data_IF_758144209462
#
_entry.id   IF_758144209462
#
_cell.length_a   1.000
_cell.length_b   1.000
_cell.length_c   1.000
_cell.angle_alpha   90.00
_cell.angle_beta   90.00
_cell.angle_gamma   90.00
#
_symmetry.space_group_name_H-M   'P 1'
#
loop_
_entity.id
_entity.type
_entity.pdbx_description
1 polymer ?
#
# COMPACT_ATOMS: atom_id res chain seq x y z
N UNK A 1 -32.18 34.24 2.44
CA UNK A 1 -31.04 34.55 3.65
C UNK A 1 -29.82 33.39 2.75
N UNK A 2 -29.09 33.88 2.39
CA UNK A 2 -27.48 33.37 1.62
C UNK A 2 -26.76 32.89 2.79
N UNK A 3 -27.04 31.32 3.59
CA UNK A 3 -25.99 30.94 4.56
C UNK A 3 -24.93 30.71 3.58
N UNK A 4 -23.37 31.53 4.21
CA UNK A 4 -22.50 31.72 3.43
C UNK A 4 -21.91 30.05 3.88
N UNK A 5 -22.32 29.25 3.38
CA UNK A 5 -21.12 27.77 3.84
C UNK A 5 -19.89 27.97 3.61
N UNK A 6 -19.20 28.08 4.75
CA UNK A 6 -17.60 27.49 4.29
C UNK A 6 -17.26 26.77 4.06
N UNK A 7 -16.87 26.49 2.29
CA UNK A 7 -16.08 25.13 2.18
C UNK A 7 -14.80 25.31 2.52
N UNK A 8 -13.92 24.40 2.59
CA UNK A 8 -12.49 24.64 3.06
C UNK A 8 -12.20 23.71 1.68
N UNK A 9 -10.98 24.59 0.93
CA UNK A 9 -10.20 23.82 0.11
C UNK A 9 -9.16 22.89 0.96
N UNK A 10 -8.88 21.08 0.50
CA UNK A 10 -8.51 20.56 1.08
C UNK A 10 -7.97 19.48 -0.07
N UNK A 11 -6.75 19.29 -0.17
CA UNK A 11 -6.22 18.57 -1.07
C UNK A 11 -6.59 16.99 -0.57
N UNK A 12 -7.53 16.39 -1.20
CA UNK A 12 -8.00 14.73 -1.09
C UNK A 12 -6.86 13.92 -0.76
N UNK A 13 -6.35 14.38 -2.24
CA UNK A 13 -4.95 13.33 -2.04
C UNK A 13 -3.51 13.15 -1.16
N UNK A 14 -3.12 14.51 -0.21
CA UNK A 14 -2.61 14.39 0.46
C UNK A 14 -3.28 14.25 1.97
N UNK A 15 -4.25 14.16 2.40
CA UNK A 15 -4.92 14.03 3.16
C UNK A 15 -4.74 12.33 3.25
N UNK A 16 -5.62 11.55 1.75
CA UNK A 16 -5.96 10.20 1.91
C UNK A 16 -3.94 9.67 2.18
N UNK A 17 -3.12 10.18 1.55
CA UNK A 17 -1.89 9.95 1.92
C UNK A 17 -1.37 9.65 3.46
N UNK A 18 -1.65 10.63 3.91
CA UNK A 18 -1.19 10.79 5.38
C UNK A 18 -1.92 9.97 6.34
N UNK A 19 -3.18 10.38 6.21
CA UNK A 19 -4.33 8.98 6.52
C UNK A 19 -3.59 7.65 6.69
N UNK A 20 -3.75 6.92 5.22
CA UNK A 20 -2.69 5.93 5.62
C UNK A 20 -2.08 5.37 5.63
N UNK A 21 -1.04 6.11 5.85
CA UNK A 21 0.65 5.68 5.98
C UNK A 21 0.57 5.88 7.70
N UNK A 22 -0.35 6.53 8.02
CA UNK A 22 -0.93 6.29 9.80
C UNK A 22 -1.37 5.63 10.71
N UNK A 23 -2.34 5.30 9.25
CA UNK A 23 -2.96 4.10 10.19
C UNK A 23 -2.01 2.89 9.88
N UNK A 24 -1.24 2.67 8.59
CA UNK A 24 -0.72 1.31 8.37
C UNK A 24 0.58 1.27 9.13
N UNK A 25 1.24 2.45 9.60
CA UNK A 25 2.47 2.49 10.67
C UNK A 25 1.67 1.96 11.88
N UNK A 26 0.99 2.75 12.73
CA UNK A 26 0.02 2.09 13.50
C UNK A 26 -0.24 0.58 14.03
N UNK A 27 -1.15 -0.02 12.55
CA UNK A 27 -1.17 -1.21 12.49
C UNK A 27 -0.13 -2.07 13.26
N UNK A 28 1.21 -1.91 11.89
CA UNK A 28 2.01 -2.69 11.79
C UNK A 28 2.98 -2.59 13.05
N UNK A 29 3.42 -1.11 13.52
CA UNK A 29 4.47 -1.49 14.49
C UNK A 29 3.96 -0.48 15.92
N UNK A 30 2.71 -0.15 16.21
CA UNK A 30 2.10 0.41 17.27
C UNK A 30 2.93 2.00 17.33
N UNK A 31 3.26 2.28 15.99
CA UNK A 31 4.10 3.86 16.55
C UNK A 31 2.98 4.79 15.93
N UNK A 32 3.26 6.12 16.33
CA UNK A 32 2.19 7.38 15.69
C UNK A 32 3.57 7.19 14.79
N UNK A 33 2.60 8.29 13.31
CA UNK A 33 3.95 8.08 12.44
C UNK A 33 4.32 9.92 12.46
N UNK A 34 3.92 10.70 13.50
CA UNK A 34 4.52 12.43 13.48
C UNK A 34 4.71 12.80 14.86
N UNK A 35 4.97 11.46 15.85
CA UNK A 35 5.34 12.19 16.84
C UNK A 35 6.77 11.35 17.48
N UNK A 36 7.25 9.95 17.29
CA UNK A 36 8.11 9.23 18.29
C UNK A 36 9.34 8.95 16.93
N UNK A 37 10.67 9.68 16.42
CA UNK A 37 11.59 9.19 15.79
C UNK A 37 11.87 10.18 14.74
N UNK A 38 11.10 10.95 15.00
CA UNK A 38 11.73 12.55 13.81
C UNK A 38 11.26 12.41 12.31
N UNK A 39 11.15 13.75 11.52
CA UNK A 39 10.56 14.08 10.32
C UNK A 39 11.48 12.49 9.33
N UNK A 40 12.45 12.45 9.93
CA UNK A 40 13.73 10.92 9.44
C UNK A 40 12.56 9.68 9.13
N UNK A 41 11.96 9.16 10.35
CA UNK A 41 11.47 8.13 9.95
C UNK A 41 10.36 8.47 8.93
N UNK A 42 9.37 9.33 9.27
CA UNK A 42 7.96 9.90 8.27
C UNK A 42 8.88 9.99 6.66
N UNK A 43 9.90 10.27 6.58
CA UNK A 43 10.76 10.36 5.01
C UNK A 43 11.04 9.26 4.72
N UNK A 44 11.86 8.11 5.22
CA UNK A 44 12.25 7.30 5.22
C UNK A 44 11.02 6.05 4.81
N UNK A 45 9.92 5.79 5.74
CA UNK A 45 8.91 4.91 5.33
C UNK A 45 8.22 5.24 3.66
N UNK A 46 7.76 7.07 3.37
CA UNK A 46 7.19 7.00 2.63
C UNK A 46 8.08 6.98 0.92
N UNK A 47 9.30 7.22 1.55
CA UNK A 47 9.99 7.44 0.46
C UNK A 47 10.00 5.77 -0.10
N UNK A 48 10.34 4.37 0.86
CA UNK A 48 10.21 3.05 0.80
C UNK A 48 8.39 2.52 -0.05
N UNK A 49 7.44 3.18 0.07
CA UNK A 49 6.47 3.27 0.04
C UNK A 49 6.50 3.54 -1.79
N UNK A 50 7.21 4.73 -2.18
CA UNK A 50 6.77 5.48 -2.92
C UNK A 50 7.37 4.63 -4.16
N UNK A 51 8.99 4.18 -3.64
CA UNK A 51 9.91 3.35 -4.30
C UNK A 51 9.30 1.93 -4.77
N UNK A 52 8.88 1.09 -3.85
CA UNK A 52 7.79 -0.11 -4.15
C UNK A 52 7.45 -0.14 -5.09
N UNK A 53 6.57 1.20 -5.49
CA UNK A 53 5.32 1.25 -6.21
C UNK A 53 6.06 2.06 -7.62
N UNK A 54 7.70 2.25 -7.66
CA UNK A 54 8.53 2.30 -8.57
C UNK A 54 8.47 1.63 -10.26
N UNK A 55 8.26 1.64 -11.20
CA UNK A 55 8.89 0.68 -12.30
C UNK A 55 9.84 0.95 -12.70
N UNK A 56 11.03 -0.47 -12.37
CA UNK A 56 12.18 -0.19 -12.82
C UNK A 56 12.31 -1.52 -13.86
N UNK A 57 12.99 -0.38 -14.98
CA UNK A 57 13.23 -1.26 -16.16
C UNK A 57 13.97 -2.88 -15.93
N UNK A 58 14.79 -2.19 -15.03
CA UNK A 58 16.02 -3.87 -14.92
C UNK A 58 15.34 -5.14 -14.73
N UNK A 59 14.03 -4.63 -13.65
CA UNK A 59 12.79 -6.10 -14.10
C UNK A 59 12.28 -6.66 -15.15
N UNK A 60 12.48 -5.99 -15.94
CA UNK A 60 12.28 -6.39 -17.38
C UNK A 60 13.27 -6.73 -18.41
N UNK A 61 14.33 -5.74 -17.74
CA UNK A 61 15.58 -6.31 -19.18
C UNK A 61 16.79 -6.68 -18.09
N UNK A 62 17.29 -7.79 -17.34
CA UNK A 62 18.38 -7.93 -16.76
C UNK A 62 19.89 -7.17 -17.15
N UNK A 63 20.14 -7.13 -18.14
CA UNK A 63 21.28 -6.99 -19.29
C UNK A 63 21.43 -5.05 -19.23
N UNK A 64 20.21 -4.41 -18.88
CA UNK A 64 20.28 -3.10 -18.60
C UNK A 64 20.48 -3.10 -17.27
N UNK A 65 20.73 -3.53 -16.63
CA UNK A 65 20.77 -3.12 -14.93
C UNK A 65 22.02 -2.63 -14.34
N UNK A 66 22.94 -2.77 -15.69
CA UNK A 66 24.19 -1.68 -14.85
C UNK A 66 23.89 -0.10 -15.67
N UNK A 67 22.93 -0.08 -16.42
CA UNK A 67 22.85 1.35 -16.74
C UNK A 67 22.33 2.48 -15.57
N UNK A 68 20.91 1.64 -14.55
CA UNK A 68 20.71 2.35 -13.34
C UNK A 68 19.87 3.57 -13.93
N UNK A 69 19.06 4.06 -15.13
CA UNK A 69 18.29 4.68 -15.95
C UNK A 69 18.16 5.64 -15.39
N UNK A 70 17.81 5.48 -14.11
CA UNK A 70 17.22 6.42 -13.51
C UNK A 70 17.30 6.58 -11.72
N UNK A 71 18.61 6.05 -11.63
CA UNK A 71 19.05 5.93 -10.31
C UNK A 71 18.43 5.14 -9.59
N UNK A 72 17.30 4.08 -9.93
CA UNK A 72 15.95 3.81 -8.58
C UNK A 72 16.68 2.70 -7.72
N UNK A 73 17.52 1.67 -8.40
CA UNK A 73 18.54 0.92 -7.94
C UNK A 73 19.20 1.55 -6.80
N UNK A 74 20.11 2.13 -6.66
CA UNK A 74 20.53 2.70 -5.83
C UNK A 74 20.00 3.78 -4.90
N UNK A 75 18.62 4.10 -5.39
CA UNK A 75 17.98 5.13 -4.44
C UNK A 75 16.86 3.94 -3.22
N UNK A 76 16.91 2.87 -3.91
CA UNK A 76 16.37 1.69 -3.55
C UNK A 76 16.93 1.49 -2.03
N UNK A 77 18.24 0.61 -2.57
CA UNK A 77 19.36 0.37 -1.43
C UNK A 77 19.67 1.51 -0.36
N UNK A 78 19.78 2.66 -0.77
CA UNK A 78 19.75 3.65 0.46
C UNK A 78 18.94 3.82 1.27
N UNK A 79 17.73 4.11 0.77
CA UNK A 79 16.24 3.96 1.76
C UNK A 79 15.81 2.46 2.36
N UNK A 80 16.38 1.39 1.73
CA UNK A 80 15.61 -0.15 2.55
C UNK A 80 16.96 0.40 3.58
N UNK A 81 18.57 0.82 3.61
CA UNK A 81 19.19 1.17 4.90
C UNK A 81 18.15 1.70 5.68
N UNK A 82 18.26 2.84 5.07
CA UNK A 82 17.68 3.39 6.35
C UNK A 82 16.44 3.27 6.78
N UNK A 83 15.49 2.57 5.92
CA UNK A 83 14.26 2.04 6.88
C UNK A 83 14.73 0.60 7.90
N UNK A 84 16.02 0.07 7.57
CA UNK A 84 16.11 -0.94 8.17
C UNK A 84 17.09 -0.79 9.59
N UNK A 85 17.44 0.46 9.85
CA UNK A 85 17.62 1.36 11.03
C UNK A 85 16.73 1.93 12.34
N UNK A 86 15.46 2.11 11.17
CA UNK A 86 14.36 2.45 11.74
C UNK A 86 13.56 1.71 12.46
N UNK A 87 13.35 0.65 11.29
CA UNK A 87 12.53 -0.98 12.05
C UNK A 87 13.41 -1.60 13.15
N UNK A 88 14.72 -1.41 12.76
CA UNK A 88 15.57 -2.31 13.94
C UNK A 88 15.26 -1.70 15.33
N UNK A 89 15.50 -0.34 15.75
CA UNK A 89 14.84 0.61 16.25
C UNK A 89 13.89 0.26 17.45
N UNK A 90 12.64 0.24 16.70
CA UNK A 90 11.17 -0.06 16.89
C UNK A 90 11.24 -1.68 17.48
N UNK A 91 11.88 -2.78 16.64
CA UNK A 91 12.44 -3.95 17.23
C UNK A 91 12.83 -4.11 18.37
N UNK A 92 13.99 -3.54 18.62
CA UNK A 92 14.76 -3.24 20.17
C UNK A 92 13.58 -3.09 21.21
N UNK A 93 12.41 -2.05 20.65
CA UNK A 93 11.84 -0.97 21.67
C UNK A 93 10.70 -2.21 22.24
N UNK A 94 10.33 -3.18 21.33
CA UNK A 94 8.95 -3.47 21.48
C UNK A 94 9.71 -4.94 22.25
N UNK A 95 11.19 -5.07 22.13
CA UNK A 95 11.93 -6.58 22.66
C UNK A 95 11.77 -6.17 24.37
N UNK A 96 12.31 -4.75 24.48
CA UNK A 96 12.19 -4.27 25.73
C UNK A 96 11.28 -4.19 26.44
N UNK A 97 10.29 -3.73 25.90
CA UNK A 97 8.61 -3.28 26.60
C UNK A 97 8.40 -5.11 26.71
N UNK A 98 8.94 -5.69 26.06
CA UNK A 98 8.28 -7.40 26.39
C UNK A 98 9.23 -8.01 27.39
N UNK A 99 10.01 -7.65 27.35
CA UNK A 99 11.14 -8.34 28.63
C UNK A 99 10.84 -7.49 30.01
N UNK A 100 10.31 -6.38 30.10
CA UNK A 100 9.99 -5.63 30.78
C UNK A 100 8.74 -5.95 31.77
N UNK A 101 7.71 -7.55 31.08
CA UNK A 101 6.89 -7.53 31.67
C UNK A 101 5.48 -6.22 31.25
N UNK A 102 6.02 -5.43 30.04
CA UNK A 102 4.37 -4.64 29.39
C UNK A 102 3.93 -5.92 29.00
N UNK A 103 2.93 -6.51 29.77
CA UNK A 103 1.69 -7.07 28.82
C UNK A 103 0.77 -6.22 28.44
N UNK A 104 0.92 -6.20 26.97
CA UNK A 104 -0.60 -5.17 26.37
C UNK A 104 -1.49 -6.31 26.07
N UNK A 105 -2.86 -5.80 26.21
CA UNK A 105 -3.93 -6.97 25.60
C UNK A 105 -4.14 -7.39 24.29
N UNK A 106 -4.80 -7.94 24.29
CA UNK A 106 -4.71 -8.96 23.05
C UNK A 106 -5.10 -7.22 21.78
N UNK A 107 -6.08 -6.89 22.56
CA UNK A 107 -7.01 -5.72 21.46
C UNK A 107 -5.64 -4.79 21.03
N UNK A 108 -4.32 -4.52 22.21
CA UNK A 108 -3.52 -3.55 22.21
C UNK A 108 -2.29 -4.18 21.16
N UNK A 109 -2.33 -5.30 21.04
CA UNK A 109 -0.90 -5.82 20.61
C UNK A 109 -0.81 -5.44 18.59
N UNK A 110 0.07 -5.17 18.13
CA UNK A 110 0.06 -4.76 16.70
C UNK A 110 0.97 -5.80 15.92
N UNK A 111 1.08 -5.67 14.86
CA UNK A 111 1.68 -6.66 14.21
C UNK A 111 3.34 -7.49 14.56
N UNK A 112 4.24 -6.10 14.88
CA UNK A 112 5.21 -6.58 15.57
C UNK A 112 5.45 -7.56 16.76
N UNK A 113 4.15 -7.04 17.61
CA UNK A 113 3.88 -7.92 18.71
C UNK A 113 3.90 -9.29 19.00
N UNK A 114 2.54 -9.42 17.53
CA UNK A 114 2.20 -10.58 17.47
C UNK A 114 3.50 -11.47 16.51
N UNK A 115 4.22 -11.49 15.63
CA UNK A 115 5.30 -11.40 15.28
C UNK A 115 6.69 -12.11 15.55
N UNK A 116 6.79 -11.15 17.39
CA UNK A 116 7.45 -11.77 18.22
C UNK A 116 7.33 -12.51 19.17
N UNK A 117 5.54 -12.55 18.88
CA UNK A 117 4.81 -13.95 19.89
C UNK A 117 5.26 -14.95 19.02
N UNK A 118 5.21 -15.48 17.95
CA UNK A 118 5.40 -15.98 17.02
C UNK A 118 6.60 -16.71 16.66
N UNK A 119 7.53 -16.02 16.50
CA UNK A 119 8.96 -16.31 16.75
C UNK A 119 9.43 -15.92 17.78
N UNK A 120 9.89 -16.42 18.96
CA UNK A 120 10.92 -16.85 19.89
C UNK A 120 12.72 -16.08 19.27
N UNK A 121 12.86 -15.50 19.03
CA UNK A 121 14.49 -15.19 18.93
C UNK A 121 14.77 -14.83 17.07
N UNK A 122 13.43 -14.54 17.06
CA UNK A 122 13.75 -13.96 15.13
C UNK A 122 14.84 -12.95 15.30
N UNK A 123 15.44 -12.51 14.36
CA UNK A 123 15.95 -11.10 13.54
C UNK A 123 14.99 -11.12 12.67
N UNK A 124 14.53 -9.79 12.60
CA UNK A 124 14.26 -9.18 11.78
C UNK A 124 14.09 -8.88 10.47
N UNK A 125 15.69 -9.02 10.56
CA UNK A 125 16.40 -8.89 9.39
C UNK A 125 15.68 -9.21 7.57
N UNK A 126 14.76 -10.49 8.32
CA UNK A 126 13.39 -11.46 7.40
C UNK A 126 12.52 -10.48 6.89
N UNK A 127 11.59 -9.50 7.43
CA UNK A 127 10.29 -8.66 7.38
C UNK A 127 11.01 -8.21 6.70
N UNK A 128 12.30 -6.98 6.15
CA UNK A 128 12.30 -6.77 5.24
C UNK A 128 12.96 -6.82 3.77
N UNK A 129 13.36 -7.58 4.02
CA UNK A 129 13.81 -9.36 2.92
C UNK A 129 12.37 -9.72 2.47
N UNK A 130 11.41 -9.84 3.24
CA UNK A 130 10.30 -10.64 2.98
C UNK A 130 9.19 -9.54 2.57
N UNK A 131 8.84 -8.16 2.57
CA UNK A 131 8.76 -7.35 1.95
C UNK A 131 9.76 -6.89 0.75
N UNK A 132 10.54 -7.16 0.50
CA UNK A 132 11.52 -6.88 -0.56
C UNK A 132 11.35 -8.11 -1.83
N UNK A 133 10.63 -9.46 -1.02
CA UNK A 133 10.77 -10.31 -2.09
C UNK A 133 9.35 -10.40 -3.16
N UNK A 134 7.97 -9.56 -2.63
CA UNK A 134 7.34 -9.10 -3.54
C UNK A 134 7.49 -8.02 -5.02
N UNK A 135 8.75 -7.45 -4.62
CA UNK A 135 9.63 -6.95 -5.50
C UNK A 135 10.48 -7.84 -6.77
N UNK A 136 10.74 -9.49 -6.49
CA UNK A 136 11.27 -10.12 -7.14
C UNK A 136 10.18 -10.55 -8.35
N UNK A 137 9.14 -10.18 -7.00
CA UNK A 137 7.18 -10.80 -8.15
C UNK A 137 7.23 -9.86 -8.64
N UNK A 138 7.24 -8.45 -8.67
CA UNK A 138 6.65 -7.88 -9.80
C UNK A 138 6.83 -8.11 -11.03
N UNK A 139 7.53 -8.56 -11.34
CA UNK A 139 7.89 -9.63 -12.87
C UNK A 139 6.52 -10.36 -12.87
N UNK A 140 6.61 -11.20 -11.46
CA UNK A 140 5.57 -12.18 -12.05
C UNK A 140 4.06 -11.61 -11.67
N UNK A 141 3.81 -10.77 -11.11
CA UNK A 141 2.61 -9.56 -10.69
C UNK A 141 2.53 -8.86 -12.23
N UNK A 142 3.40 -8.17 -12.95
CA UNK A 142 3.38 -7.47 -14.24
C UNK A 142 3.03 -8.35 -15.49
N UNK A 143 3.81 -9.96 -15.33
CA UNK A 143 4.29 -10.77 -16.46
C UNK A 143 2.68 -11.26 -16.24
N UNK A 144 2.28 -11.84 -15.18
CA UNK A 144 0.84 -12.25 -15.19
C UNK A 144 -0.52 -11.39 -15.35
N UNK A 145 -0.35 -10.03 -15.25
CA UNK A 145 -1.02 -9.24 -15.81
C UNK A 145 -1.24 -8.41 -16.99
N UNK A 146 0.57 -8.52 -17.76
CA UNK A 146 0.52 -8.92 -19.33
C UNK A 146 -0.09 -9.89 -20.32
N UNK A 147 0.14 -11.25 -19.55
CA UNK A 147 -0.09 -12.49 -20.37
C UNK A 147 -1.88 -12.33 -20.00
N UNK A 148 -2.54 -11.74 -19.39
CA UNK A 148 -4.18 -11.92 -18.78
C UNK A 148 -4.43 -10.94 -19.61
N UNK A 149 -3.40 -9.67 -19.21
CA UNK A 149 -4.36 -8.60 -20.70
C UNK A 149 -3.85 -9.02 -22.72
N UNK A 150 -2.68 -9.42 -22.68
CA UNK A 150 -2.65 -10.36 -23.83
C UNK A 150 -3.85 -11.25 -24.57
N UNK A 151 -3.84 -12.59 -23.45
CA UNK A 151 -4.85 -13.15 -23.60
C UNK A 151 -6.22 -13.03 -23.97
N UNK A 152 -6.68 -12.06 -22.78
CA UNK A 152 -8.23 -11.48 -23.10
C UNK A 152 -8.43 -10.50 -24.02
N UNK A 153 -6.89 -10.26 -25.09
CA UNK A 153 -7.19 -8.80 -26.33
C UNK A 153 -6.73 -10.35 -27.72
N UNK A 154 -7.48 -11.29 -27.68
CA UNK A 154 -8.13 -11.61 -29.17
C UNK A 154 -8.24 -10.03 -29.54
N UNK A 155 -7.33 -10.15 -30.88
CA UNK A 155 -6.85 -9.25 -31.49
C UNK A 155 -8.78 -8.80 -32.16
N UNK A 156 -9.34 -7.54 -31.89
CA UNK A 156 -10.17 -6.83 -32.60
C UNK A 156 -10.91 -6.37 -31.33
N UNK A 157 -10.73 -5.33 -30.11
CA UNK A 157 -11.86 -4.31 -30.45
C UNK A 157 -11.19 -3.09 -29.10
N UNK A 158 -11.08 -2.12 -29.66
CA UNK A 158 -10.92 -0.59 -29.83
C UNK A 158 -10.85 -0.62 -28.00
N UNK A 159 -9.57 -0.21 -27.79
CA UNK A 159 -9.41 0.20 -26.66
C UNK A 159 -10.57 1.24 -25.70
N UNK A 160 -11.61 0.85 -25.31
CA UNK A 160 -12.75 1.84 -24.82
C UNK A 160 -11.90 2.03 -23.61
N UNK A 161 -11.69 3.68 -23.14
CA UNK A 161 -11.63 4.05 -21.52
C UNK A 161 -12.89 3.36 -21.30
N UNK A 162 -12.38 2.34 -19.99
CA UNK A 162 -13.51 1.66 -19.06
C UNK A 162 -14.21 2.81 -18.65
N UNK A 163 -15.66 3.22 -18.86
CA UNK A 163 -16.84 4.00 -18.16
C UNK A 163 -16.85 3.78 -16.76
N UNK A 164 -16.89 4.25 -15.67
CA UNK A 164 -16.90 4.36 -14.16
C UNK A 164 -18.37 3.77 -14.33
N UNK A 165 -18.41 2.48 -13.42
CA UNK A 165 -20.35 1.79 -13.95
C UNK A 165 -20.13 0.82 -12.61
N UNK A 166 -20.26 1.39 -11.67
CA UNK A 166 -20.23 0.81 -10.11
C UNK A 166 -21.67 -0.16 -10.24
N UNK A 167 -22.45 0.10 -10.88
CA UNK A 167 -23.59 -1.04 -11.22
C UNK A 167 -23.29 -2.34 -11.64
N UNK A 168 -22.35 -2.81 -12.27
CA UNK A 168 -22.02 -3.71 -13.03
C UNK A 168 -21.41 -4.74 -11.89
N UNK A 169 -21.24 -4.22 -10.98
CA UNK A 169 -20.82 -5.49 -9.74
C UNK A 169 -22.36 -6.11 -8.94
N UNK A 170 -23.48 -5.26 -9.00
CA UNK A 170 -24.97 -6.00 -8.84
C UNK A 170 -25.90 -6.48 -9.47
N UNK A 171 -24.97 -6.21 -10.74
CA UNK A 171 -25.85 -7.02 -11.81
C UNK A 171 -24.64 -8.10 -12.97
N UNK A 172 -24.00 -8.04 -13.83
CA UNK A 172 -23.20 -8.83 -14.55
C UNK A 172 -22.35 -9.50 -14.03
N UNK A 173 -21.80 -8.43 -12.76
CA UNK A 173 -20.33 -8.93 -12.56
C UNK A 173 -20.35 -9.24 -10.86
N UNK A 174 -21.96 -9.90 -10.35
CA UNK A 174 -21.92 -9.79 -8.98
C UNK A 174 -21.45 -11.15 -8.20
N UNK A 175 -20.59 -12.43 -8.97
CA UNK A 175 -20.36 -12.99 -8.26
C UNK A 175 -18.56 -13.01 -8.38
N UNK A 176 -18.19 -12.11 -9.34
CA UNK A 176 -16.48 -11.89 -9.14
C UNK A 176 -16.19 -11.15 -7.63
N UNK A 177 -14.96 -11.79 -7.24
CA UNK A 177 -14.45 -11.31 -5.97
C UNK A 177 -13.15 -11.08 -6.37
N UNK A 178 -12.64 -9.94 -5.99
CA UNK A 178 -10.82 -9.22 -5.45
C UNK A 178 -10.45 -10.45 -4.77
N UNK A 179 -10.43 -11.48 -4.62
CA UNK A 179 -9.73 -12.69 -3.77
C UNK A 179 -8.72 -13.86 -4.98
N UNK A 180 -8.46 -12.84 -6.09
CA UNK A 180 -8.02 -13.90 -7.83
C UNK A 180 -8.61 -14.98 -8.03
N UNK A 181 -9.59 -15.39 -7.55
CA UNK A 181 -10.16 -16.34 -8.18
C UNK A 181 -10.92 -16.34 -9.58
N UNK A 182 -11.65 -15.31 -9.51
CA UNK A 182 -11.74 -14.01 -11.55
C UNK A 182 -10.52 -13.33 -11.74
N UNK A 183 -10.48 -13.87 -12.92
CA UNK A 183 -9.34 -13.43 -13.55
C UNK A 183 -9.79 -12.13 -14.37
N UNK A 184 -11.18 -11.32 -14.30
CA UNK A 184 -11.24 -10.36 -14.29
C UNK A 184 -11.20 -9.11 -13.69
N UNK A 185 -10.77 -9.48 -12.43
CA UNK A 185 -10.69 -8.46 -11.56
C UNK A 185 -9.78 -9.01 -10.35
N UNK A 186 -8.44 -8.94 -10.66
CA UNK A 186 -7.04 -9.37 -9.98
C UNK A 186 -6.11 -8.06 -9.30
N UNK A 187 -7.01 -6.59 -8.42
CA UNK A 187 -6.20 -5.67 -8.01
C UNK A 187 -5.40 -6.09 -7.03
N UNK A 188 -5.28 -7.76 -6.00
CA UNK A 188 -4.38 -8.02 -4.85
C UNK A 188 -3.35 -9.26 -5.47
N UNK A 189 -3.38 -9.18 -6.83
CA UNK A 189 -2.97 -10.37 -7.01
C UNK A 189 -3.95 -11.89 -6.79
N UNK A 190 -2.94 -13.06 -7.32
CA UNK A 190 -3.61 -14.47 -7.43
C UNK A 190 -2.78 -15.53 -7.17
N UNK A 191 -3.64 -16.38 -6.51
CA UNK A 191 -2.73 -17.96 -6.31
C UNK A 191 -1.48 -17.79 -4.52
N UNK A 192 -0.16 -17.97 -4.63
CA UNK A 192 0.50 -18.06 -3.68
C UNK A 192 0.94 -16.71 -3.17
N UNK A 193 0.91 -16.07 -4.38
CA UNK A 193 0.87 -14.38 -4.27
C UNK A 193 -0.05 -13.79 -4.32
N UNK A 194 -0.60 -14.12 -3.56
CA UNK A 194 -2.14 -13.48 -3.13
C UNK A 194 -1.44 -12.20 -2.13
N UNK A 195 -2.25 -10.63 -1.94
CA UNK A 195 -1.62 -9.86 -1.00
C UNK A 195 -2.35 -10.72 0.25
N UNK A 196 -1.80 -10.91 1.35
CA UNK A 196 -1.21 -11.28 2.64
C UNK A 196 -2.84 -10.26 3.57
N UNK A 197 -2.56 -8.69 3.10
CA UNK A 197 -3.18 -7.79 3.40
C UNK A 197 -4.39 -7.36 3.03
N UNK A 198 -4.69 -8.09 2.22
CA UNK A 198 -6.13 -7.93 1.81
C UNK A 198 -6.84 -7.69 2.43
N UNK A 199 -7.47 -8.38 3.65
CA UNK A 199 -8.52 -8.36 4.39
C UNK A 199 -8.17 -7.25 5.18
N UNK A 200 -7.08 -6.67 5.54
CA UNK A 200 -6.88 -5.23 6.31
C UNK A 200 -7.03 -4.04 5.34
N UNK A 201 -6.88 -4.30 3.96
CA UNK A 201 -6.76 -3.49 3.25
C UNK A 201 -8.10 -2.76 3.22
N UNK A 202 -9.37 -3.87 2.83
CA UNK A 202 -10.25 -3.74 2.34
C UNK A 202 -11.16 -2.79 3.56
N UNK A 203 -11.25 -3.42 4.77
CA UNK A 203 -11.42 -2.53 6.03
C UNK A 203 -11.23 -1.47 6.07
N UNK A 204 -10.17 -0.86 5.84
CA UNK A 204 -9.38 0.54 6.00
C UNK A 204 -10.14 1.19 4.76
N UNK A 205 -10.07 0.54 3.38
CA UNK A 205 -10.93 1.33 2.20
C UNK A 205 -12.49 1.74 2.81
N UNK A 206 -12.95 0.41 3.09
CA UNK A 206 -14.48 0.96 3.45
C UNK A 206 -14.87 1.38 4.62
N UNK A 207 -14.23 1.31 5.25
CA UNK A 207 -13.90 2.42 6.99
C UNK A 207 -13.61 3.96 6.34
N UNK A 208 -12.80 4.32 6.09
CA UNK A 208 -11.96 5.50 5.48
C UNK A 208 -13.47 5.95 4.58
N UNK A 209 -13.88 4.98 3.39
CA UNK A 209 -14.27 6.15 2.06
C UNK A 209 -16.24 6.13 2.97
N UNK A 210 -16.62 5.08 3.73
CA UNK A 210 -17.73 5.35 4.70
C UNK A 210 -17.57 6.49 5.46
N UNK A 211 -16.53 6.84 6.56
CA UNK A 211 -16.41 8.02 7.31
C UNK A 211 -16.73 9.02 6.31
N UNK A 212 -15.79 9.24 5.32
CA UNK A 212 -15.46 10.41 4.60
C UNK A 212 -17.00 11.12 4.50
N UNK A 213 -17.75 9.57 3.35
CA UNK A 213 -18.75 10.13 3.19
C UNK A 213 -19.67 10.24 3.64
N UNK A 214 -19.96 9.64 5.02
CA UNK A 214 -20.79 9.80 5.55
C UNK A 214 -20.52 11.13 6.50
N UNK A 215 -19.44 12.07 7.09
CA UNK A 215 -19.36 13.34 7.52
C UNK A 215 -19.51 14.18 7.27
N UNK A 216 -19.14 14.45 5.95
CA UNK A 216 -18.60 15.68 4.90
C UNK A 216 -19.43 15.67 3.29
N UNK A 217 -19.91 16.89 3.15
CA UNK A 217 -20.06 16.96 1.65
C UNK A 217 -19.16 17.69 1.05
N UNK A 218 -18.80 16.73 0.08
CA UNK A 218 -17.40 16.93 -1.29
C UNK A 218 -18.04 17.97 -2.12
N UNK A 219 -17.93 19.08 -2.49
CA UNK A 219 -18.16 19.31 -3.49
C UNK A 219 -16.89 20.01 -4.52
N UNK A 220 -16.80 20.12 -5.96
CA UNK A 220 -15.46 20.52 -6.64
C UNK A 220 -15.52 21.98 -6.26
N UNK A 221 -13.95 22.77 -5.90
CA UNK A 221 -13.53 23.57 -5.71
C UNK A 221 -13.61 24.73 -7.46
N UNK A 222 -13.59 24.12 -8.41
CA UNK A 222 -13.88 24.76 -9.45
C UNK A 222 -14.48 23.78 -10.27
N UNK A 223 -15.40 24.43 -12.04
CA UNK A 223 -15.67 23.67 -13.14
C UNK A 223 -14.95 23.08 -14.00
N UNK A 224 -13.35 23.48 -14.09
CA UNK A 224 -12.14 23.00 -14.58
C UNK A 224 -12.25 21.20 -14.20
N UNK A 225 -11.79 20.97 -16.00
CA UNK A 225 -11.52 19.76 -15.88
C UNK A 225 -10.54 19.10 -14.92
N UNK A 226 -10.70 17.94 -14.70
CA UNK A 226 -9.90 17.23 -13.32
C UNK A 226 -9.16 16.49 -14.35
N UNK A 227 -7.79 16.81 -14.53
CA UNK A 227 -7.42 15.62 -14.99
C UNK A 227 -6.68 14.10 -14.36
N UNK A 228 -7.30 13.44 -14.55
CA UNK A 228 -7.77 11.85 -14.51
C UNK A 228 -6.69 10.95 -14.68
N UNK A 229 -5.56 11.10 -15.44
CA UNK A 229 -4.55 10.47 -15.88
C UNK A 229 -3.62 10.19 -15.21
#
# INVERSE_FOLDING_TARGET
MSSSSNFIKIGLKHLFENLIMTIIVRMLFGKEYDLEGGQRARIAIRKLFKLLGTFVVADFIPSLRWLDIRGYEKKMKENAQETDCILEKWLVEHKRKRSCGELKNEDEKDSMDIMLSLYEGARMKIFLVLMLIPLSNLHAWYSSTIQLVEDSTGSDRLVRTPLYKPERFLTTHKEVDIKGSHFELIPFGAGRRLCPGISSALVLLLLTLANVLHAFEITRPSDESIDMT
#
